data_IF_033494597847
#
_entry.id   IF_033494597847
#
_cell.length_a   1.000
_cell.length_b   1.000
_cell.length_c   1.000
_cell.angle_alpha   90.00
_cell.angle_beta   90.00
_cell.angle_gamma   90.00
#
_symmetry.space_group_name_H-M   'P 1'
#
loop_
_entity.id
_entity.type
_entity.pdbx_description
1 polymer ?
#
# COMPACT_ATOMS: atom_id res chain seq x y z
N UNK A 1 -32.42 15.95 7.63
CA UNK A 1 -32.84 15.00 7.69
C UNK A 1 -31.33 13.79 7.87
N UNK A 2 -30.87 13.51 9.18
CA UNK A 2 -29.86 12.78 9.22
C UNK A 2 -29.72 11.16 9.18
N UNK A 3 -29.06 11.03 7.83
CA UNK A 3 -28.95 9.47 7.23
C UNK A 3 -28.56 8.90 8.89
N UNK A 4 -28.55 7.98 9.45
CA UNK A 4 -27.49 7.16 10.17
C UNK A 4 -27.00 6.05 9.61
N UNK A 5 -25.84 6.10 9.00
CA UNK A 5 -24.87 5.40 8.13
C UNK A 5 -24.78 4.41 9.35
N UNK A 6 -25.80 3.36 9.03
CA UNK A 6 -25.91 1.89 10.03
C UNK A 6 -25.52 0.82 8.80
N UNK A 7 -23.69 0.88 8.33
CA UNK A 7 -23.41 -0.20 8.09
C UNK A 7 -22.33 -0.66 8.67
N UNK A 8 -22.34 -1.18 10.27
CA UNK A 8 -22.00 -2.59 10.36
C UNK A 8 -20.98 -3.22 9.15
N UNK A 9 -19.93 -3.24 8.46
CA UNK A 9 -19.49 -3.67 7.25
C UNK A 9 -18.57 -4.62 8.50
N UNK A 10 -19.49 -6.50 8.43
CA UNK A 10 -18.87 -7.10 9.47
C UNK A 10 -17.90 -7.30 9.05
N UNK A 11 -16.36 -6.73 9.93
CA UNK A 11 -14.91 -7.09 9.92
C UNK A 11 -15.23 -8.36 10.95
N UNK A 12 -14.99 -9.52 9.32
CA UNK A 12 -15.22 -10.80 10.71
C UNK A 12 -13.94 -11.31 11.31
N UNK A 13 -12.97 -9.79 11.45
CA UNK A 13 -12.03 -10.16 12.47
C UNK A 13 -12.08 -8.38 12.40
N UNK A 14 -11.46 -8.59 14.07
CA UNK A 14 -11.41 -7.18 14.92
C UNK A 14 -10.04 -6.01 14.53
N UNK A 15 -9.48 -6.74 14.03
CA UNK A 15 -8.02 -6.36 13.84
C UNK A 15 -7.23 -6.18 12.79
N UNK A 16 -7.26 -5.50 11.93
CA UNK A 16 -6.46 -5.24 10.68
C UNK A 16 -5.81 -3.60 10.99
N UNK A 17 -4.41 -3.74 10.46
CA UNK A 17 -3.60 -2.64 10.96
C UNK A 17 -2.57 -2.73 9.98
N UNK A 18 -2.23 -1.46 9.21
CA UNK A 18 -1.07 -1.47 8.09
C UNK A 18 0.00 0.15 9.00
N UNK A 19 1.21 -0.26 8.81
CA UNK A 19 2.01 0.87 8.88
C UNK A 19 2.99 0.94 7.56
N UNK A 20 3.04 2.33 7.36
CA UNK A 20 3.78 3.09 6.08
C UNK A 20 4.95 3.69 6.64
N UNK A 21 5.60 3.61 5.87
CA UNK A 21 7.21 3.93 6.49
C UNK A 21 7.88 4.86 5.04
N UNK A 22 7.80 6.04 5.30
CA UNK A 22 8.65 6.95 3.97
C UNK A 22 9.79 7.34 4.70
N UNK A 23 10.86 7.43 4.40
CA UNK A 23 11.80 8.23 4.83
C UNK A 23 11.79 9.70 4.45
N UNK A 24 11.91 10.65 5.68
CA UNK A 24 12.42 11.89 4.90
C UNK A 24 13.20 12.39 3.86
N UNK A 25 14.62 11.91 4.23
CA UNK A 25 15.33 12.17 3.12
C UNK A 25 15.24 11.37 1.62
N UNK A 26 14.40 10.86 1.86
CA UNK A 26 14.08 9.81 0.83
C UNK A 26 12.59 9.41 0.43
N UNK A 27 11.79 10.97 0.07
CA UNK A 27 10.19 10.24 0.15
C UNK A 27 9.93 9.86 -1.11
N UNK A 28 10.98 9.62 -2.23
CA UNK A 28 10.67 8.57 -2.87
C UNK A 28 10.60 7.26 -2.56
N UNK A 29 10.94 6.90 -1.74
CA UNK A 29 10.35 5.25 -0.98
C UNK A 29 9.49 5.30 0.14
N UNK A 30 8.46 4.21 -0.45
CA UNK A 30 7.44 4.24 0.25
C UNK A 30 7.93 2.63 0.70
N UNK A 31 7.18 2.36 1.84
CA UNK A 31 7.19 0.93 2.00
C UNK A 31 6.04 0.88 3.24
N UNK A 32 4.97 -0.43 2.79
CA UNK A 32 3.84 -0.69 3.13
C UNK A 32 3.75 -2.11 3.87
N UNK A 33 3.52 -2.14 5.11
CA UNK A 33 3.11 -3.58 5.28
C UNK A 33 1.49 -3.23 6.07
N UNK A 34 1.04 -4.37 5.59
CA UNK A 34 -0.47 -4.43 5.71
C UNK A 34 -0.60 -5.55 6.69
N UNK A 35 -1.33 -5.74 7.68
CA UNK A 35 -1.43 -7.49 8.42
C UNK A 35 -3.50 -7.44 8.94
N UNK A 36 -3.31 -7.87 8.13
CA UNK A 36 -5.57 -8.24 8.23
C UNK A 36 -5.21 -9.85 8.87
N UNK A 37 -6.17 -10.00 10.25
CA UNK A 37 -5.96 -10.97 10.88
C UNK A 37 -6.51 -12.54 9.95
N UNK A 38 -5.93 -12.42 8.72
CA UNK A 38 -6.40 -13.56 7.72
C UNK A 38 -4.91 -13.54 7.08
N UNK A 39 -4.82 -12.04 5.76
CA UNK A 39 -3.98 -11.89 5.08
C UNK A 39 -3.05 -10.81 5.64
N UNK A 40 -2.03 -10.86 5.18
CA UNK A 40 -0.71 -10.34 5.13
C UNK A 40 -0.04 -9.37 3.76
N UNK A 41 -0.19 -8.10 3.58
CA UNK A 41 -0.12 -7.59 2.45
C UNK A 41 1.52 -6.89 2.42
N UNK A 42 1.99 -6.82 2.01
CA UNK A 42 3.60 -5.62 2.22
C UNK A 42 3.45 -5.29 0.37
N UNK A 43 3.83 -3.79 0.13
CA UNK A 43 4.12 -3.06 -0.84
C UNK A 43 5.42 -2.53 -0.51
N UNK A 44 5.96 -1.73 -1.63
CA UNK A 44 7.13 -0.91 -1.25
C UNK A 44 6.83 -0.37 -2.64
N UNK A 45 7.21 1.19 -2.77
CA UNK A 45 7.34 2.08 -4.03
C UNK A 45 8.45 2.75 -4.00
N UNK A 46 9.28 2.96 -5.18
CA UNK A 46 10.06 3.56 -5.38
C UNK A 46 10.05 4.41 -6.24
N UNK A 47 10.54 6.24 -6.34
CA UNK A 47 10.57 6.66 -7.40
C UNK A 47 12.39 7.32 -7.66
N UNK A 48 12.65 6.59 -8.95
CA UNK A 48 13.80 6.88 -9.02
C UNK A 48 14.16 8.09 -9.89
N UNK A 49 15.01 8.63 -10.16
CA UNK A 49 15.31 9.88 -10.49
C UNK A 49 14.26 11.23 -11.00
N UNK A 50 12.86 10.97 -10.30
CA UNK A 50 11.85 12.18 -10.74
C UNK A 50 10.96 11.29 -11.82
N UNK A 51 11.58 10.34 -12.70
CA UNK A 51 10.90 9.73 -13.50
C UNK A 51 10.55 8.55 -13.59
N UNK A 52 11.30 7.68 -13.06
CA UNK A 52 10.94 6.19 -12.92
C UNK A 52 10.33 5.78 -11.57
N UNK A 53 9.06 5.27 -11.91
CA UNK A 53 8.44 4.90 -10.87
C UNK A 53 8.67 3.60 -10.92
N UNK A 54 9.03 3.06 -9.46
CA UNK A 54 8.55 1.34 -9.52
C UNK A 54 7.65 1.22 -8.51
N UNK A 55 6.71 0.19 -8.15
CA UNK A 55 6.04 -0.21 -7.20
C UNK A 55 5.44 -2.19 -7.24
N UNK A 56 6.09 -2.21 -5.98
CA UNK A 56 6.29 -4.06 -5.74
C UNK A 56 4.69 -3.89 -4.78
N UNK A 57 3.99 -4.96 -4.84
CA UNK A 57 3.43 -5.66 -3.91
C UNK A 57 3.10 -7.33 -4.17
N UNK A 58 3.10 -7.42 -2.45
CA UNK A 58 2.78 -9.27 -2.82
C UNK A 58 1.55 -9.44 -1.81
N UNK A 59 0.61 -9.75 -2.05
CA UNK A 59 -0.24 -10.47 -1.19
C UNK A 59 0.06 -11.61 -0.63
N UNK A 60 0.16 -12.07 0.79
CA UNK A 60 0.38 -13.10 1.52
C UNK A 60 1.80 -14.01 1.76
N UNK A 61 2.82 -13.22 1.07
CA UNK A 61 3.81 -13.93 0.61
C UNK A 61 4.12 -14.50 -0.30
N UNK A 62 2.53 -14.90 -1.34
CA UNK A 62 2.25 -15.51 -2.36
C UNK A 62 2.14 -15.35 -3.51
N UNK A 63 1.86 -14.09 -4.16
CA UNK A 63 1.55 -13.19 -4.72
C UNK A 63 2.63 -12.11 -5.52
N UNK A 64 3.45 -12.30 -5.64
CA UNK A 64 4.37 -11.31 -6.10
C UNK A 64 4.17 -10.45 -7.09
N UNK A 65 3.87 -8.84 -7.63
CA UNK A 65 3.29 -8.13 -8.49
C UNK A 65 4.54 -7.40 -8.43
N UNK A 66 4.98 -6.61 -9.50
CA UNK A 66 5.86 -5.27 -9.70
C UNK A 66 5.70 -5.00 -10.72
N UNK A 67 5.20 -3.28 -10.75
CA UNK A 67 4.82 -2.88 -11.67
C UNK A 67 5.99 -1.57 -12.15
N UNK A 68 6.16 -1.04 -13.48
CA UNK A 68 7.04 0.30 -13.52
C UNK A 68 6.35 1.25 -14.44
N UNK A 69 6.45 2.60 -13.95
CA UNK A 69 6.01 3.44 -14.43
C UNK A 69 7.12 4.31 -14.91
N UNK A 70 7.34 5.12 -16.40
CA UNK A 70 8.50 5.59 -16.59
C UNK A 70 7.60 7.09 -17.46
N UNK A 71 7.72 7.92 -16.43
CA UNK A 71 7.27 9.66 -17.31
C UNK A 71 8.15 9.90 -17.36
N UNK A 72 8.15 10.44 -18.89
CA UNK A 72 8.86 11.42 -19.89
C UNK A 72 8.22 12.54 -19.69
N UNK A 73 9.19 13.86 -19.02
CA UNK A 73 8.39 15.36 -19.70
C UNK A 73 9.39 15.59 -20.84
N UNK A 74 8.43 15.86 -22.09
CA UNK A 74 9.44 16.40 -23.21
C UNK A 74 8.94 17.92 -23.10
#
# INVERSE_FOLDING_TARGET
YNIPVSVHVMQRFPLSGGVSFAPSFLKSLNIIAEYDSRDFNIGANVLLFKHLYFQFFMNELKYPVFGMHIQFTI
#
